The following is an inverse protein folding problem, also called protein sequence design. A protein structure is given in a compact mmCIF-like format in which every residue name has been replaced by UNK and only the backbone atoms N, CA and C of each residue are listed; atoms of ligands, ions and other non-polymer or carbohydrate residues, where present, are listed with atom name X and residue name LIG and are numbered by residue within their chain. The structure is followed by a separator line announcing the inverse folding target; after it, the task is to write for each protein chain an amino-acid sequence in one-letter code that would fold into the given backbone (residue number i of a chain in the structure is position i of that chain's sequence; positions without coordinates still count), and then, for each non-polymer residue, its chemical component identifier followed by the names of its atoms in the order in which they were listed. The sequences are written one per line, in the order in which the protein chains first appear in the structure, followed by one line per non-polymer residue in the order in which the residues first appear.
data_IF_146023450905
#
_entry.id   IF_146023450905
#
_cell.length_a   1.000
_cell.length_b   1.000
_cell.length_c   1.000
_cell.angle_alpha   90.00
_cell.angle_beta   90.00
_cell.angle_gamma   90.00
#
_symmetry.space_group_name_H-M   'P 1'
#
loop_
_entity.id
_entity.type
_entity.pdbx_description
1 polymer ?
#
# COMPACT_ATOMS: atom_id res chain seq x y z
N UNK A 1 -2.68 -15.85 9.17
CA UNK A 1 -2.61 -15.72 8.17
C UNK A 1 -2.54 -14.60 7.79
N UNK A 2 -1.57 -13.55 7.49
CA UNK A 2 -1.70 -11.78 7.20
C UNK A 2 -2.50 -12.39 5.50
N UNK A 3 -3.71 -12.22 5.26
CA UNK A 3 -4.50 -11.91 4.17
C UNK A 3 -4.12 -10.76 3.56
N UNK A 4 -2.78 -10.31 2.64
CA UNK A 4 -2.64 -8.96 2.23
C UNK A 4 -3.80 -7.95 1.78
N UNK A 5 -4.26 -6.98 2.42
CA UNK A 5 -5.32 -6.46 2.30
C UNK A 5 -5.31 -5.50 0.86
N UNK A 6 -6.39 -5.76 0.26
CA UNK A 6 -6.45 -4.73 -1.09
C UNK A 6 -5.77 -3.15 -0.76
N UNK A 7 -5.52 -2.77 -1.67
CA UNK A 7 -5.56 -1.27 -1.72
C UNK A 7 -7.39 -0.39 -1.40
N UNK A 8 -8.37 -1.48 -1.74
CA UNK A 8 -9.39 -1.08 -1.67
C UNK A 8 -10.36 -1.07 -0.44
N UNK A 9 -9.86 -2.09 0.46
CA UNK A 9 -10.40 -2.44 1.92
C UNK A 9 -9.36 -1.51 2.72
N UNK A 10 -7.93 -0.90 2.45
CA UNK A 10 -7.74 -0.33 3.18
C UNK A 10 -8.20 1.23 3.24
N UNK A 11 -8.39 1.52 2.20
CA UNK A 11 -9.19 3.17 1.30
C UNK A 11 -10.85 2.94 2.14
N UNK A 12 -11.47 2.09 2.52
CA UNK A 12 -12.67 1.89 2.95
C UNK A 12 -12.30 1.71 4.39
N UNK A 13 -11.31 1.46 4.89
CA UNK A 13 -11.11 1.06 6.48
C UNK A 13 -10.75 2.25 7.00
N UNK A 14 -9.87 3.04 5.97
CA UNK A 14 -9.61 4.44 6.57
C UNK A 14 -10.74 5.20 6.29
N UNK A 15 -11.79 5.63 5.46
CA UNK A 15 -13.10 6.36 5.54
C UNK A 15 -13.71 5.79 6.68
N UNK A 16 -13.47 4.30 6.76
CA UNK A 16 -14.72 4.08 7.80
C UNK A 16 -14.32 4.94 9.05
N UNK A 17 -13.21 4.55 9.58
CA UNK A 17 -12.44 5.12 10.99
C UNK A 17 -12.22 6.42 10.67
N UNK A 18 -12.18 8.05 10.02
CA UNK A 18 -12.19 9.03 9.66
C UNK A 18 -13.39 9.33 9.99
N UNK A 19 -14.66 8.99 9.89
CA UNK A 19 -16.07 9.19 9.65
C UNK A 19 -16.57 9.20 11.34
N UNK A 20 -16.03 7.83 11.66
CA UNK A 20 -16.24 7.66 13.19
C UNK A 20 -15.34 8.72 13.88
N UNK A 21 -14.32 9.16 13.32
CA UNK A 21 -12.94 10.07 14.34
C UNK A 21 -14.02 11.46 13.99
N UNK A 22 -15.25 11.50 13.83
CA UNK A 22 -15.94 12.95 12.94
C UNK A 22 -14.90 13.62 12.27
N UNK A 23 -14.45 13.38 10.90
CA UNK A 23 -13.56 14.10 9.96
C UNK A 23 -14.11 13.54 8.73
N UNK A 24 -14.14 14.93 7.90
CA UNK A 24 -15.02 14.80 6.92
C UNK A 24 -13.91 14.50 5.97
N UNK A 25 -14.04 13.26 5.11
CA UNK A 25 -13.15 13.05 3.92
C UNK A 25 -13.93 13.34 2.61
N UNK A 26 -12.67 13.73 2.16
CA UNK A 26 -13.38 14.41 0.30
C UNK A 26 -12.80 13.07 -0.21
N UNK A 27 -13.44 13.08 -1.28
CA UNK A 27 -13.10 11.73 -2.47
C UNK A 27 -11.50 12.20 -2.98
N UNK A 28 -10.86 13.33 -2.82
CA UNK A 28 -10.06 13.95 -3.44
C UNK A 28 -8.97 13.18 -2.26
N UNK A 29 -9.06 12.92 -0.95
CA UNK A 29 -8.42 12.45 -0.15
C UNK A 29 -7.99 11.04 -0.29
N UNK A 30 -9.36 10.18 -0.62
CA UNK A 30 -9.00 8.31 -1.02
C UNK A 30 -8.07 8.25 -2.42
N UNK A 31 -8.73 9.50 -3.46
CA UNK A 31 -7.43 8.91 -3.80
C UNK A 31 -6.33 9.31 -4.05
N UNK A 32 -5.68 10.03 -3.26
CA UNK A 32 -4.43 10.71 -2.95
C UNK A 32 -4.02 9.59 -2.48
N UNK A 33 -4.75 9.03 -1.26
CA UNK A 33 -3.93 7.69 -0.22
C UNK A 33 -4.00 6.65 -1.25
N UNK A 34 -5.14 6.59 -2.11
CA UNK A 34 -5.06 5.18 -3.39
C UNK A 34 -3.91 5.24 -4.18
N UNK A 35 -3.39 6.10 -4.76
CA UNK A 35 -2.14 7.00 -5.60
C UNK A 35 -0.65 6.50 -4.86
N UNK A 36 -0.76 7.02 -3.21
CA UNK A 36 0.60 6.27 -2.60
C UNK A 36 0.76 5.24 -2.26
N UNK A 37 -0.47 4.11 -1.96
CA UNK A 37 -0.46 3.09 -1.93
C UNK A 37 0.14 2.08 -2.84
N UNK A 38 -0.32 2.22 -3.85
CA UNK A 38 0.09 1.59 -5.20
C UNK A 38 1.42 2.29 -5.80
N UNK A 39 2.21 3.51 -5.05
CA UNK A 39 3.78 3.83 -5.55
C UNK A 39 4.38 2.86 -4.41
N UNK A 40 3.96 2.94 -3.26
CA UNK A 40 5.02 2.28 -2.18
C UNK A 40 4.69 0.91 -2.77
N UNK A 41 3.81 0.15 -3.18
CA UNK A 41 3.99 -0.81 -3.24
C UNK A 41 4.85 -1.53 -4.66
N UNK A 42 4.74 -0.34 -5.54
CA UNK A 42 5.55 -0.81 -6.70
C UNK A 42 6.75 -0.22 -6.05
N UNK A 43 7.79 0.44 -5.28
CA UNK A 43 8.76 0.31 -4.78
C UNK A 43 9.17 -0.44 -3.83
N UNK A 44 8.23 -1.37 -2.99
CA UNK A 44 8.49 -2.53 -2.39
C UNK A 44 8.97 -3.69 -2.92
N UNK A 45 8.17 -3.68 -4.50
CA UNK A 45 8.51 -4.72 -5.30
C UNK A 45 9.07 -4.75 -6.17
N UNK A 46 10.00 -3.48 -6.54
CA UNK A 46 11.49 -3.02 -7.18
C UNK A 46 12.53 -3.35 -6.11
N UNK A 47 12.35 -3.01 -4.70
CA UNK A 47 13.11 -3.60 -3.56
C UNK A 47 13.36 -4.78 -3.32
N UNK A 48 12.08 -5.84 -3.22
CA UNK A 48 12.39 -6.92 -2.95
C UNK A 48 12.85 -7.73 -4.85
N UNK A 49 12.95 -7.05 -5.69
CA UNK A 49 13.34 -8.32 -6.92
C UNK A 49 15.13 -7.63 -7.10
N UNK A 50 15.39 -6.64 -6.16
CA UNK A 50 16.74 -6.31 -6.07
C UNK A 50 17.70 -7.45 -5.27
N UNK A 51 16.77 -7.53 -4.24
CA UNK A 51 17.29 -8.53 -3.05
C UNK A 51 17.39 -9.96 -3.50
N UNK A 52 16.40 -10.42 -3.81
CA UNK A 52 16.34 -11.75 -5.00
C UNK A 52 17.57 -11.72 -5.97
N UNK A 53 17.56 -10.59 -6.59
CA UNK A 53 18.74 -10.59 -7.84
C UNK A 53 20.00 -10.97 -7.23
N UNK A 54 20.55 -9.95 -5.73
CA UNK A 54 21.83 -9.73 -5.36
C UNK A 54 21.89 -11.66 -4.71
N UNK A 55 20.88 -11.92 -4.01
CA UNK A 55 20.65 -13.86 -3.61
C UNK A 55 21.11 -14.54 -4.32
N UNK A 56 20.48 -14.00 -5.47
CA UNK A 56 20.82 -14.89 -6.92
C UNK A 56 22.49 -14.86 -7.23
N UNK A 57 22.97 -13.65 -7.20
CA UNK A 57 24.70 -13.48 -7.81
C UNK A 57 25.42 -13.87 -6.75
N UNK A 58 25.04 -14.09 -5.01
CA UNK A 58 25.98 -14.68 -4.63
C UNK A 58 26.06 -16.09 -4.39
N UNK A 59 24.75 -16.79 -5.01
CA UNK A 59 24.81 -18.44 -4.97
C UNK A 59 25.74 -19.51 -6.13
N UNK A 60 26.68 -17.83 -7.09
CA UNK A 60 27.65 -18.50 -8.17
C UNK A 60 29.05 -18.22 -7.72
#
# INVERSE_FOLDING_TARGET
MSESKSIEDMAHDYVVASLQAGKAVQREDIEDYCKMAADLKGVAKNVQRDVAEDERRRRW
#
